data_IF_644876853336
#
_entry.id   IF_644876853336
#
_cell.length_a   1.000
_cell.length_b   1.000
_cell.length_c   1.000
_cell.angle_alpha   90.00
_cell.angle_beta   90.00
_cell.angle_gamma   90.00
#
_symmetry.space_group_name_H-M   'P 1'
#
loop_
_entity.id
_entity.type
_entity.pdbx_description
1 polymer ?
#
# COMPACT_ATOMS: atom_id res chain seq x y z
N UNK A 1 -0.63 21.18 -23.98
CA UNK A 1 0.04 19.82 -24.16
C UNK A 1 0.51 19.30 -22.76
N UNK A 2 0.44 18.20 -23.07
CA UNK A 2 0.50 17.40 -21.34
C UNK A 2 1.65 16.39 -21.42
N UNK A 3 2.85 16.56 -20.65
CA UNK A 3 3.36 15.62 -20.12
C UNK A 3 4.08 15.55 -18.98
N UNK A 4 3.80 16.28 -18.02
CA UNK A 4 4.63 16.19 -17.17
C UNK A 4 5.23 14.92 -16.75
N UNK A 5 6.75 14.58 -16.95
CA UNK A 5 7.30 13.50 -16.68
C UNK A 5 7.35 13.26 -15.40
N UNK A 6 7.19 12.39 -14.80
CA UNK A 6 7.05 11.90 -13.26
C UNK A 6 8.72 12.07 -13.20
N UNK A 7 9.17 12.94 -12.31
CA UNK A 7 10.31 12.65 -11.57
C UNK A 7 10.64 11.40 -10.50
N UNK A 8 10.23 10.31 -11.26
CA UNK A 8 10.15 8.86 -10.23
C UNK A 8 12.17 8.86 -9.81
N UNK A 9 12.06 9.41 -8.43
CA UNK A 9 13.26 9.71 -7.43
C UNK A 9 14.08 8.34 -7.39
N UNK A 10 15.11 8.32 -7.68
CA UNK A 10 16.57 7.34 -8.22
C UNK A 10 15.96 5.94 -7.47
N UNK A 11 15.83 5.25 -8.22
CA UNK A 11 16.00 3.37 -7.04
C UNK A 11 17.32 3.27 -6.62
N UNK A 12 17.44 3.95 -5.36
CA UNK A 12 18.50 3.67 -4.51
C UNK A 12 18.46 4.31 -3.13
N UNK A 13 17.06 4.39 -2.33
CA UNK A 13 16.89 4.71 -1.21
C UNK A 13 17.42 3.59 0.02
N UNK A 14 18.59 3.11 0.60
CA UNK A 14 18.56 2.13 1.25
C UNK A 14 18.24 2.12 2.21
N UNK A 15 17.76 1.31 3.18
CA UNK A 15 17.21 1.03 4.83
C UNK A 15 17.29 1.99 5.78
N UNK A 16 16.63 2.99 5.00
CA UNK A 16 16.06 4.09 6.46
C UNK A 16 14.70 3.92 6.52
N UNK A 17 14.22 4.41 7.87
CA UNK A 17 13.25 4.58 8.35
C UNK A 17 12.10 5.15 7.61
N UNK A 18 10.96 4.89 7.44
CA UNK A 18 9.95 5.19 6.40
C UNK A 18 9.34 6.26 6.80
N UNK A 19 9.05 7.19 6.50
CA UNK A 19 8.26 8.16 6.84
C UNK A 19 7.08 8.59 6.54
N UNK A 20 6.22 9.43 6.64
CA UNK A 20 4.81 9.56 6.21
C UNK A 20 4.77 9.70 5.07
N UNK A 21 5.68 10.92 3.94
CA UNK A 21 5.40 11.14 2.99
C UNK A 21 5.68 9.66 2.33
N UNK A 22 6.56 8.62 2.21
CA UNK A 22 6.50 7.59 2.19
C UNK A 22 5.41 6.79 2.04
N UNK A 23 4.71 6.90 3.20
CA UNK A 23 3.41 6.08 3.34
C UNK A 23 2.42 6.71 2.25
N UNK A 24 2.16 7.86 2.51
CA UNK A 24 1.26 9.00 1.12
C UNK A 24 1.66 8.17 -0.20
N UNK A 25 2.94 7.97 -0.49
CA UNK A 25 3.55 7.37 -2.28
C UNK A 25 2.97 6.19 -1.85
N UNK A 26 2.98 5.14 -0.88
CA UNK A 26 2.79 2.99 -0.96
C UNK A 26 1.16 3.27 -1.01
N UNK A 27 0.38 4.31 -0.63
CA UNK A 27 -0.87 4.13 -0.39
C UNK A 27 -1.02 4.38 -2.30
N UNK A 28 -0.63 5.46 -2.74
CA UNK A 28 -1.05 6.07 -4.26
C UNK A 28 -0.46 4.74 -4.80
N UNK A 29 0.48 4.08 -4.85
CA UNK A 29 1.54 3.21 -5.40
C UNK A 29 0.36 1.89 -5.37
N UNK A 30 -0.20 1.32 -4.33
CA UNK A 30 -1.26 0.38 -4.04
C UNK A 30 -2.62 0.93 -5.46
N UNK A 31 -2.81 1.85 -5.52
CA UNK A 31 -4.27 2.15 -6.26
C UNK A 31 -3.75 1.99 -7.30
N UNK A 32 -2.62 2.88 -7.62
CA UNK A 32 -2.07 2.50 -9.39
C UNK A 32 -1.84 1.17 -9.44
N UNK A 33 -2.39 0.06 -8.53
CA UNK A 33 -2.10 -1.65 -9.05
C UNK A 33 -0.11 -1.70 -9.39
N UNK A 34 0.70 -1.02 -8.81
CA UNK A 34 2.04 -0.99 -8.81
C UNK A 34 2.50 -2.48 -7.79
N UNK A 35 3.23 -3.27 -8.09
CA UNK A 35 3.35 -4.36 -7.71
C UNK A 35 3.83 -4.78 -6.40
N UNK A 36 3.74 -5.26 -5.53
CA UNK A 36 4.56 -5.36 -4.36
C UNK A 36 5.80 -5.15 -4.79
N UNK A 37 6.55 -6.23 -5.16
CA UNK A 37 7.78 -6.03 -5.08
C UNK A 37 8.91 -5.29 -5.81
N UNK A 38 8.07 -4.49 -6.68
CA UNK A 38 8.42 -3.30 -7.15
C UNK A 38 8.45 -1.97 -5.99
N UNK A 39 7.49 -1.46 -4.98
CA UNK A 39 7.70 -0.83 -3.93
C UNK A 39 8.90 -1.56 -3.00
N UNK A 40 8.70 -2.78 -2.64
CA UNK A 40 9.69 -2.99 -1.66
C UNK A 40 11.11 -3.14 -2.03
N UNK A 41 11.38 -2.97 -3.37
CA UNK A 41 12.86 -2.55 -4.47
C UNK A 41 13.12 -1.05 -3.83
N UNK A 42 12.20 -0.48 -4.14
CA UNK A 42 12.08 1.57 -4.44
C UNK A 42 12.35 1.54 -2.53
N UNK A 43 11.78 1.06 -1.62
CA UNK A 43 11.48 1.65 -0.02
C UNK A 43 12.60 1.01 0.59
N UNK A 44 13.08 -0.07 0.24
CA UNK A 44 13.98 -1.67 0.89
C UNK A 44 13.59 -1.68 2.08
N UNK A 45 12.11 -1.67 2.37
CA UNK A 45 11.66 -1.80 3.87
C UNK A 45 10.91 -3.32 4.12
N UNK A 46 11.20 -3.70 5.53
CA UNK A 46 10.32 -5.05 5.49
C UNK A 46 9.28 -5.14 4.77
N UNK A 47 8.46 -6.01 4.57
CA UNK A 47 7.31 -6.54 3.75
C UNK A 47 5.97 -6.20 4.60
N UNK A 48 6.06 -6.08 5.94
CA UNK A 48 5.04 -5.88 6.86
C UNK A 48 5.14 -4.80 6.92
N UNK A 49 6.19 -3.95 7.13
CA UNK A 49 5.57 -2.33 7.07
C UNK A 49 5.05 -1.48 6.06
N UNK A 50 4.60 -2.23 4.53
CA UNK A 50 3.55 -1.65 3.79
C UNK A 50 2.46 -2.55 4.33
N UNK A 51 2.00 -3.40 5.12
CA UNK A 51 0.66 -3.61 5.38
C UNK A 51 0.61 -3.12 6.54
N UNK A 52 1.32 -2.65 7.24
CA UNK A 52 0.61 -2.24 8.86
C UNK A 52 0.49 -0.59 7.83
N UNK A 53 1.21 0.18 7.05
CA UNK A 53 0.77 1.41 6.64
C UNK A 53 -0.70 0.97 5.56
N UNK A 54 -1.18 -0.24 5.31
CA UNK A 54 -2.53 -0.13 4.15
C UNK A 54 -3.81 -1.04 5.46
N UNK A 55 -3.21 -1.17 7.02
CA UNK A 55 -3.86 -1.40 7.92
C UNK A 55 -4.51 0.28 8.24
N UNK A 56 -3.74 1.03 8.49
CA UNK A 56 -3.31 2.18 9.14
C UNK A 56 -3.10 2.34 10.53
N UNK A 57 -2.30 1.40 10.94
CA UNK A 57 -1.67 1.09 12.17
C UNK A 57 -0.39 1.96 12.09
N UNK A 58 0.25 2.27 10.74
CA UNK A 58 1.40 3.05 10.70
C UNK A 58 1.03 4.11 10.01
N UNK A 59 1.49 5.59 10.02
CA UNK A 59 1.06 6.75 9.41
C UNK A 59 -0.34 6.50 8.89
N UNK A 60 -0.90 6.86 10.33
CA UNK A 60 -2.51 6.94 10.22
C UNK A 60 -3.46 8.18 9.20
N UNK A 61 -2.74 9.14 9.43
CA UNK A 61 -2.87 10.46 8.31
C UNK A 61 -2.80 10.07 7.42
N UNK A 62 -1.80 9.52 6.43
CA UNK A 62 -0.82 9.43 5.13
C UNK A 62 -2.30 8.87 4.33
N UNK A 63 -3.26 7.97 4.93
CA UNK A 63 -4.19 7.52 3.94
C UNK A 63 -4.91 8.71 4.03
N UNK A 64 -5.31 9.56 4.24
CA UNK A 64 -6.55 10.82 3.92
C UNK A 64 -5.61 11.73 3.22
N UNK A 65 -4.90 12.15 3.90
CA UNK A 65 -3.72 12.79 2.42
C UNK A 65 -3.49 12.22 0.93
N UNK A 66 -3.11 10.84 0.94
CA UNK A 66 -3.19 10.07 -0.55
C UNK A 66 -4.17 10.58 -1.03
N UNK A 67 -5.20 10.13 -0.49
CA UNK A 67 -7.28 10.07 -0.72
C UNK A 67 -6.98 11.84 -2.05
N UNK A 68 -6.37 12.73 -1.13
CA UNK A 68 -6.57 14.20 -1.81
C UNK A 68 -5.52 14.28 -3.07
N UNK A 69 -4.38 13.40 -2.91
CA UNK A 69 -3.38 13.77 -3.58
C UNK A 69 -3.47 13.09 -5.22
N UNK A 70 -4.23 11.67 -4.63
CA UNK A 70 -4.97 10.77 -5.61
C UNK A 70 -5.50 11.31 -6.79
N UNK A 71 -6.90 12.08 -5.83
CA UNK A 71 -8.10 12.60 -6.71
C UNK A 71 -7.45 13.57 -7.56
N UNK A 72 -6.31 14.59 -7.40
CA UNK A 72 -5.99 15.14 -7.65
C UNK A 72 -4.93 15.30 -8.86
N UNK A 73 -4.23 14.06 -8.73
CA UNK A 73 -3.27 13.66 -9.72
C UNK A 73 -3.91 12.99 -10.85
N UNK A 74 -5.05 11.96 -10.47
CA UNK A 74 -5.74 11.08 -11.59
C UNK A 74 -6.84 11.09 -11.57
N UNK A 75 -7.61 11.94 -12.03
CA UNK A 75 -8.95 12.42 -12.03
C UNK A 75 -9.50 11.21 -13.13
N UNK A 76 -10.31 10.55 -12.74
CA UNK A 76 -11.51 9.43 -13.43
C UNK A 76 -10.91 8.33 -13.16
N UNK A 77 -10.07 7.98 -12.20
CA UNK A 77 -9.27 6.91 -11.89
C UNK A 77 -10.21 6.42 -10.57
N UNK A 78 -10.89 7.21 -9.65
CA UNK A 78 -11.58 6.83 -8.28
C UNK A 78 -12.35 5.90 -8.08
N UNK A 79 -13.32 5.66 -9.30
CA UNK A 79 -14.31 4.54 -9.29
C UNK A 79 -13.69 3.61 -9.76
N UNK A 80 -12.21 3.24 -10.08
CA UNK A 80 -11.67 2.17 -10.30
C UNK A 80 -11.14 1.27 -9.38
N UNK A 81 -10.64 1.96 -7.89
CA UNK A 81 -10.26 1.67 -7.16
C UNK A 81 -10.48 1.69 -6.04
N UNK A 82 -10.45 -0.04 -4.91
CA UNK A 82 -10.74 0.10 -3.57
C UNK A 82 -10.02 1.10 -2.88
N UNK A 83 -10.46 1.87 -2.28
CA UNK A 83 -9.82 2.65 -1.24
C UNK A 83 -9.53 2.35 0.57
N UNK A 84 -10.45 1.13 0.46
CA UNK A 84 -10.49 0.12 1.45
C UNK A 84 -9.04 -0.49 2.25
N UNK A 85 -9.35 -0.14 3.49
CA UNK A 85 -8.05 -0.56 4.36
C UNK A 85 -7.66 -1.92 4.04
N UNK A 86 -6.44 -2.43 4.76
CA UNK A 86 -5.91 -3.71 4.63
C UNK A 86 -6.66 -4.23 5.70
N UNK A 87 -7.33 -5.11 5.93
CA UNK A 87 -7.80 -6.18 6.81
C UNK A 87 -6.78 -7.55 6.74
N UNK A 88 -6.35 -7.49 8.52
CA UNK A 88 -5.74 -8.96 8.82
C UNK A 88 -7.06 -9.69 9.18
N UNK A 89 -6.82 -10.53 8.20
CA UNK A 89 -7.85 -11.93 8.24
C UNK A 89 -7.38 -12.58 9.63
N UNK A 90 -8.35 -12.69 10.51
CA UNK A 90 -7.32 -13.72 11.96
C UNK A 90 -7.69 -15.13 11.74
N UNK A 91 -6.91 -16.10 11.99
CA UNK A 91 -6.66 -17.16 12.04
C UNK A 91 -7.00 -18.49 12.51
N UNK A 92 -7.57 -17.42 13.53
CA UNK A 92 -8.62 -18.32 15.02
C UNK A 92 -10.25 -17.99 14.03
N UNK A 93 -10.10 -19.23 13.74
CA UNK A 93 -11.08 -20.21 13.87
C UNK A 93 -10.77 -21.80 13.31
N UNK A 94 -9.59 -22.80 13.59
CA UNK A 94 -9.81 -24.26 13.03
C UNK A 94 -11.16 -24.51 13.46
N UNK A 95 -12.21 -24.86 12.68
CA UNK A 95 -13.57 -25.30 12.31
C UNK A 95 -13.33 -26.55 12.97
N UNK A 96 -13.95 -27.00 13.80
CA UNK A 96 -14.01 -28.55 14.69
C UNK A 96 -13.70 -29.50 13.38
N UNK A 97 -14.50 -29.09 12.57
CA UNK A 97 -15.05 -30.29 11.19
C UNK A 97 -13.59 -29.47 9.89
N UNK A 98 -12.60 -28.90 10.15
CA UNK A 98 -11.57 -29.12 9.35
C UNK A 98 -10.63 -30.54 9.67
N UNK A 99 -10.91 -30.58 11.33
CA UNK A 99 -9.76 -32.38 11.01
C UNK A 99 -10.23 -33.38 10.64
N UNK A 100 -11.26 -33.48 9.93
CA UNK A 100 -11.92 -34.52 9.37
C UNK A 100 -11.88 -34.50 8.16
N UNK A 101 -11.08 -34.32 7.54
CA UNK A 101 -10.50 -34.56 6.00
C UNK A 101 -9.51 -35.57 5.38
N UNK A 102 -9.07 -35.95 6.87
CA UNK A 102 -7.89 -37.11 6.07
C UNK A 102 -7.84 -38.23 7.47
N UNK A 103 -9.39 -38.60 7.70
CA UNK A 103 -9.73 -39.91 8.24
C UNK A 103 -9.95 -41.02 6.74
#
# INVERSE_FOLDING_TARGET
MATAFSSMPPAATARRPLTEGDAVDIWIMRWLRIRRKDILARYGCDPRRIYEIWEGARFPASRDRALELFAERYPGLEDRVDFGRHKRISSRASSPDQLALFD
#
